data_IF_196337036254
#
_entry.id   IF_196337036254
#
_cell.length_a   1.000
_cell.length_b   1.000
_cell.length_c   1.000
_cell.angle_alpha   90.00
_cell.angle_beta   90.00
_cell.angle_gamma   90.00
#
_symmetry.space_group_name_H-M   'P 1'
#
loop_
_entity.id
_entity.type
_entity.pdbx_description
1 polymer ?
#
# COMPACT_ATOMS: atom_id res chain seq x y z
N UNK A 1 -8.13 0.53 -20.22
CA UNK A 1 -7.78 0.53 -18.49
C UNK A 1 -6.24 -0.08 -18.17
N UNK A 2 -5.52 1.16 -18.10
CA UNK A 2 -4.13 0.36 -17.99
C UNK A 2 -4.18 -0.45 -16.06
N UNK A 3 -3.44 -1.16 -16.29
CA UNK A 3 -3.25 -1.59 -15.03
C UNK A 3 -2.97 -0.94 -13.79
N UNK A 4 -2.03 -0.25 -14.03
CA UNK A 4 -2.20 1.27 -13.28
C UNK A 4 -3.52 1.79 -12.44
N UNK A 5 -4.63 2.29 -13.50
CA UNK A 5 -5.81 2.83 -13.44
C UNK A 5 -6.40 1.84 -12.37
N UNK A 6 -6.23 0.97 -12.24
CA UNK A 6 -7.32 -0.33 -12.06
C UNK A 6 -6.27 -0.48 -10.07
N UNK A 7 -5.31 -0.15 -9.88
CA UNK A 7 -4.40 -0.30 -9.27
C UNK A 7 -4.67 1.04 -8.26
N UNK A 8 -4.97 2.01 -8.72
CA UNK A 8 -5.21 3.07 -8.57
C UNK A 8 -7.25 3.63 -8.13
N UNK A 9 -7.44 3.12 -8.40
CA UNK A 9 -9.30 2.69 -8.33
C UNK A 9 -9.14 1.41 -7.16
N UNK A 10 -8.34 0.72 -6.92
CA UNK A 10 -8.68 -0.16 -5.99
C UNK A 10 -8.23 0.41 -4.44
N UNK A 11 -7.05 1.45 -4.39
CA UNK A 11 -6.21 2.08 -3.75
C UNK A 11 -7.52 3.21 -2.48
N UNK A 12 -8.62 3.65 -3.67
CA UNK A 12 -9.54 5.03 -3.74
C UNK A 12 -10.39 3.58 -3.01
N UNK A 13 -11.10 2.75 -3.65
CA UNK A 13 -12.09 2.14 -2.63
C UNK A 13 -11.42 1.36 -1.16
N UNK A 14 -10.03 1.31 -1.28
CA UNK A 14 -9.32 1.06 0.16
C UNK A 14 -9.63 2.05 1.60
N UNK A 15 -9.44 3.27 0.90
CA UNK A 15 -9.36 4.25 2.15
C UNK A 15 -10.97 4.64 2.17
N UNK A 16 -11.82 4.48 1.78
CA UNK A 16 -13.77 4.49 1.67
C UNK A 16 -14.04 3.60 3.33
N UNK A 17 -12.90 2.27 3.12
CA UNK A 17 -13.54 1.33 4.38
C UNK A 17 -12.99 2.50 5.82
N UNK A 18 -14.31 2.12 6.32
CA UNK A 18 -14.30 2.54 8.12
C UNK A 18 -13.49 1.48 8.68
N UNK A 19 -12.74 1.80 8.74
CA UNK A 19 -11.53 0.98 9.88
C UNK A 19 -10.24 1.39 9.84
N UNK A 20 -10.01 1.04 10.96
CA UNK A 20 -8.47 1.66 11.15
C UNK A 20 -7.19 0.79 11.42
N UNK A 21 -7.58 -0.34 10.59
CA UNK A 21 -6.53 -0.80 9.88
C UNK A 21 -6.62 -1.72 8.66
N UNK A 22 -6.45 -1.55 7.73
CA UNK A 22 -6.95 -1.87 6.26
C UNK A 22 -5.83 -2.75 5.65
N UNK A 23 -6.52 -4.30 5.49
CA UNK A 23 -5.51 -5.27 5.36
C UNK A 23 -5.53 -5.57 4.15
N UNK A 24 -4.61 -5.62 3.66
CA UNK A 24 -4.73 -5.51 1.58
C UNK A 24 -3.51 -7.38 1.47
N UNK A 25 -4.19 -8.08 0.92
CA UNK A 25 -3.55 -9.37 0.34
C UNK A 25 -3.17 -8.90 -0.74
N UNK A 26 -1.62 -8.75 -0.78
CA UNK A 26 -1.14 -9.16 -2.18
C UNK A 26 -0.41 -10.38 -2.89
N UNK A 27 -0.54 -11.57 -2.26
CA UNK A 27 -0.45 -12.91 -2.79
C UNK A 27 -0.66 -13.40 -4.63
N UNK A 28 -1.70 -12.08 -5.32
CA UNK A 28 -1.54 -12.32 -6.06
C UNK A 28 -0.77 -11.29 -7.44
N UNK A 29 -0.51 -10.30 -6.46
CA UNK A 29 0.37 -9.05 -7.32
C UNK A 29 2.24 -9.76 -7.33
N UNK A 30 2.13 -10.21 -8.51
CA UNK A 30 3.54 -10.68 -8.82
C UNK A 30 4.48 -9.30 -8.64
N UNK A 31 4.04 -8.25 -8.82
CA UNK A 31 4.78 -7.06 -9.43
C UNK A 31 4.16 -5.50 -9.26
N UNK A 32 5.27 -4.86 -8.76
CA UNK A 32 4.69 -3.84 -8.43
C UNK A 32 6.23 -2.80 -8.96
N UNK A 33 5.93 -1.37 -9.30
CA UNK A 33 7.22 -0.47 -9.88
C UNK A 33 7.09 0.21 -8.25
N UNK A 34 7.96 0.99 -8.72
CA UNK A 34 8.04 2.50 -7.74
C UNK A 34 7.31 3.08 -7.62
N UNK A 35 5.96 3.31 -8.88
CA UNK A 35 5.38 4.60 -8.93
C UNK A 35 3.99 3.71 -8.86
N UNK A 36 3.51 2.48 -8.82
CA UNK A 36 2.79 1.63 -7.99
C UNK A 36 3.01 1.89 -6.46
N UNK A 37 4.01 1.62 -5.48
CA UNK A 37 4.53 1.56 -4.49
C UNK A 37 4.67 3.36 -4.27
N UNK A 38 4.53 4.43 -5.07
CA UNK A 38 4.09 5.92 -4.37
C UNK A 38 2.62 5.87 -4.68
N UNK A 39 1.99 5.24 -5.30
CA UNK A 39 0.04 5.70 -5.23
C UNK A 39 0.03 5.01 -3.78
N UNK A 40 0.45 3.89 -3.11
CA UNK A 40 0.27 2.82 -2.07
C UNK A 40 0.72 3.99 -0.68
N UNK A 41 2.02 4.47 -0.98
CA UNK A 41 2.68 5.28 0.11
C UNK A 41 1.54 6.58 0.41
N UNK A 42 1.89 7.48 -1.01
CA UNK A 42 0.76 8.32 -0.65
C UNK A 42 -0.86 8.35 -0.07
N UNK A 43 -1.44 7.18 -0.75
CA UNK A 43 -2.92 6.25 -0.10
C UNK A 43 -2.46 6.44 1.07
N UNK A 44 -1.54 5.90 1.91
CA UNK A 44 -1.20 5.26 3.45
C UNK A 44 -1.24 6.93 4.06
N UNK A 45 -0.70 7.60 3.65
CA UNK A 45 -0.31 8.88 4.22
C UNK A 45 -1.40 9.73 4.37
N UNK A 46 -2.26 10.00 3.68
CA UNK A 46 -3.61 10.43 3.87
C UNK A 46 -4.72 10.07 4.51
N UNK A 47 -4.29 8.81 4.94
CA UNK A 47 -5.58 8.32 6.09
C UNK A 47 -5.25 9.26 7.35
N UNK A 48 -6.43 8.83 8.27
CA UNK A 48 -6.37 10.09 9.79
C UNK A 48 -5.61 8.99 10.21
N UNK A 49 -4.67 9.89 11.46
CA UNK A 49 -4.02 9.89 12.27
C UNK A 49 -4.18 8.63 12.76
N UNK A 50 -3.22 7.60 13.54
CA UNK A 50 -3.58 6.27 13.97
C UNK A 50 -4.12 4.87 13.33
N UNK A 51 -4.28 5.62 11.79
CA UNK A 51 -4.71 4.51 10.52
C UNK A 51 -3.82 3.61 10.31
N UNK A 52 -4.06 2.55 9.65
CA UNK A 52 -2.81 2.30 8.71
C UNK A 52 -3.18 1.00 7.55
N UNK A 53 -2.08 1.04 6.62
CA UNK A 53 -2.51 -0.28 5.86
C UNK A 53 -1.05 -1.38 6.49
N UNK A 54 -1.93 -2.57 6.87
CA UNK A 54 -1.21 -3.83 6.98
C UNK A 54 -1.26 -4.88 5.76
N UNK A 55 -0.11 -4.74 5.10
CA UNK A 55 0.16 -5.47 3.70
C UNK A 55 0.54 -7.67 4.06
N UNK A 56 -0.23 -8.20 3.32
CA UNK A 56 0.20 -8.85 3.76
C UNK A 56 0.23 -9.54 2.89
N UNK A 57 1.70 -10.50 2.36
CA UNK A 57 2.47 -11.62 1.51
C UNK A 57 2.89 -10.79 0.71
N UNK A 58 3.73 -9.47 0.39
CA UNK A 58 3.91 -8.13 -0.63
C UNK A 58 4.72 -8.94 -1.48
N UNK A 59 4.70 -9.05 -2.45
CA UNK A 59 5.88 -8.95 -4.16
C UNK A 59 7.37 -8.36 -3.05
N UNK A 60 8.33 -9.08 -3.25
CA UNK A 60 9.82 -9.00 -2.14
C UNK A 60 10.16 -7.92 -2.95
N UNK A 61 10.46 -6.83 -3.56
CA UNK A 61 10.40 -5.65 -3.71
C UNK A 61 9.89 -4.46 -3.23
N UNK A 62 8.63 -4.46 -2.74
CA UNK A 62 8.06 -3.54 -2.16
C UNK A 62 8.14 -3.40 -0.97
N UNK A 63 8.42 -4.52 -0.47
CA UNK A 63 9.63 -4.05 1.19
C UNK A 63 10.32 -2.90 0.92
N UNK A 64 11.67 -3.42 -0.09
CA UNK A 64 12.53 -2.71 -0.36
C UNK A 64 12.86 -1.04 -0.67
N UNK A 65 11.20 -1.06 -1.58
CA UNK A 65 11.28 -0.32 -2.49
C UNK A 65 10.85 1.44 -1.00
N UNK A 66 9.97 0.56 -0.13
CA UNK A 66 9.54 1.29 0.88
C UNK A 66 10.36 1.73 1.75
N UNK A 67 11.11 0.87 2.43
CA UNK A 67 12.69 0.99 2.42
C UNK A 67 13.50 2.37 2.28
N UNK A 68 13.77 2.07 0.99
CA UNK A 68 14.63 3.48 0.32
C UNK A 68 13.94 4.68 0.21
N UNK A 69 12.52 4.81 -0.18
CA UNK A 69 11.92 5.72 -0.69
C UNK A 69 11.26 6.36 0.43
N UNK A 70 10.76 5.83 1.63
CA UNK A 70 9.86 6.14 2.51
C UNK A 70 10.14 5.10 4.24
N UNK A 71 11.54 5.79 4.38
CA UNK A 71 12.00 4.55 5.77
C UNK A 71 11.23 5.21 7.05
N UNK A 72 10.58 4.15 7.86
CA UNK A 72 9.76 4.20 8.97
C UNK A 72 8.79 4.76 8.34
N UNK A 73 7.91 4.77 7.62
CA UNK A 73 6.65 5.29 7.03
C UNK A 73 5.25 4.24 8.16
N UNK A 74 5.31 5.51 9.10
CA UNK A 74 3.93 4.69 9.96
C UNK A 74 2.68 3.90 10.03
N UNK A 75 2.53 4.40 8.36
CA UNK A 75 1.18 4.38 8.06
C UNK A 75 1.07 3.42 7.35
N UNK A 76 1.53 2.48 6.77
CA UNK A 76 2.10 1.24 6.25
C UNK A 76 2.85 0.44 7.02
N UNK A 77 2.20 -0.82 7.03
CA UNK A 77 3.11 -2.14 7.86
C UNK A 77 3.13 -3.50 7.10
N UNK A 78 4.16 -3.99 7.07
CA UNK A 78 4.36 -5.40 6.44
C UNK A 78 4.06 -5.92 7.25
N UNK A 79 3.84 -7.30 7.09
CA UNK A 79 3.12 -8.43 8.36
C UNK A 79 4.86 -9.08 7.83
N UNK A 80 4.97 -10.25 8.96
CA UNK A 80 6.26 -10.44 8.83
C UNK A 80 6.00 -12.03 8.33
#
# INVERSE_FOLDING_TARGET
MNTRSVWQQALNQLVERRADVLHVDLSRVRFVDVAGVTDLAVTAQRLPQGHRILLHRPPPQLPRILELFWPGIAAIEVAA
#
